data_IF_861147702855
#
_entry.id   IF_861147702855
#
_cell.length_a   1.000
_cell.length_b   1.000
_cell.length_c   1.000
_cell.angle_alpha   90.00
_cell.angle_beta   90.00
_cell.angle_gamma   90.00
#
_symmetry.space_group_name_H-M   'P 1'
#
loop_
_entity.id
_entity.type
_entity.pdbx_description
1 polymer ?
#
# COMPACT_ATOMS: atom_id res chain seq x y z
N UNK A 1 48.46 -37.64 78.36
CA UNK A 1 47.57 -37.13 77.32
C UNK A 1 47.09 -35.63 77.51
N UNK A 2 47.70 -34.92 76.21
CA UNK A 2 46.58 -33.60 76.63
C UNK A 2 44.93 -33.26 76.29
N UNK A 3 44.59 -32.94 77.11
CA UNK A 3 42.65 -32.46 76.81
C UNK A 3 42.57 -31.76 76.11
N UNK A 4 42.03 -32.37 74.75
CA UNK A 4 41.69 -31.80 73.47
C UNK A 4 41.00 -30.54 73.91
N UNK A 5 41.12 -29.49 73.67
CA UNK A 5 39.48 -28.24 73.97
C UNK A 5 38.79 -28.43 72.88
N UNK A 6 37.71 -28.94 73.13
CA UNK A 6 36.45 -29.49 72.53
C UNK A 6 36.01 -28.11 72.02
N UNK A 7 35.76 -27.10 73.53
CA UNK A 7 34.62 -25.82 72.97
C UNK A 7 35.87 -24.92 71.87
N UNK A 8 37.04 -25.00 71.29
CA UNK A 8 37.57 -24.25 70.40
C UNK A 8 37.02 -24.87 69.34
N UNK A 9 36.74 -25.69 68.41
CA UNK A 9 36.05 -26.32 67.63
C UNK A 9 34.75 -26.34 67.41
N UNK A 10 33.83 -25.88 68.40
CA UNK A 10 32.29 -25.50 68.66
C UNK A 10 32.29 -24.49 68.20
N UNK A 11 33.10 -23.55 68.47
CA UNK A 11 32.97 -21.91 67.92
C UNK A 11 33.50 -21.22 66.94
N UNK A 12 34.41 -21.52 66.42
CA UNK A 12 34.97 -21.98 65.00
C UNK A 12 33.25 -22.46 63.93
N UNK A 13 33.27 -23.87 63.94
CA UNK A 13 31.69 -23.76 63.08
C UNK A 13 30.72 -22.89 63.51
N UNK A 14 30.45 -22.22 64.69
CA UNK A 14 29.32 -21.00 64.87
C UNK A 14 29.97 -20.16 63.94
N UNK A 15 30.73 -19.54 64.45
CA UNK A 15 31.16 -18.10 63.04
C UNK A 15 31.58 -18.65 61.55
N UNK A 16 31.87 -19.92 61.30
CA UNK A 16 31.61 -20.19 59.78
C UNK A 16 30.25 -20.30 59.59
N UNK A 17 29.19 -21.05 60.38
CA UNK A 17 27.73 -20.63 60.17
C UNK A 17 27.25 -19.67 60.01
N UNK A 18 27.83 -18.44 60.67
CA UNK A 18 26.88 -16.93 60.69
C UNK A 18 27.92 -16.59 59.54
N UNK A 19 28.94 -16.71 59.03
CA UNK A 19 29.25 -15.93 57.68
C UNK A 19 28.84 -16.61 56.73
N UNK A 20 28.39 -17.72 56.54
CA UNK A 20 27.44 -18.39 55.54
C UNK A 20 25.78 -18.04 55.78
N UNK A 21 25.41 -18.30 56.36
CA UNK A 21 24.11 -17.41 56.87
C UNK A 21 23.84 -16.14 56.07
N UNK A 22 24.99 -15.42 56.72
CA UNK A 22 25.13 -13.69 56.18
C UNK A 22 25.44 -13.67 54.74
N UNK A 23 26.27 -14.59 54.07
CA UNK A 23 26.35 -14.94 52.84
C UNK A 23 25.09 -14.96 51.92
N UNK A 24 24.56 -16.11 52.27
CA UNK A 24 23.39 -16.62 52.00
C UNK A 24 22.37 -15.59 51.79
N UNK A 25 22.29 -14.74 52.67
CA UNK A 25 21.27 -13.60 52.88
C UNK A 25 21.40 -12.69 52.14
N UNK A 26 22.87 -12.22 51.81
CA UNK A 26 23.17 -11.11 50.80
C UNK A 26 22.75 -11.63 49.14
N UNK A 27 23.03 -13.16 48.99
CA UNK A 27 22.67 -13.68 47.86
C UNK A 27 21.29 -13.12 47.25
N UNK A 28 20.34 -13.70 48.68
CA UNK A 28 18.63 -13.85 48.41
C UNK A 28 18.44 -12.10 48.38
N UNK A 29 19.24 -11.39 49.02
CA UNK A 29 18.67 -9.98 48.98
C UNK A 29 18.90 -9.15 47.85
N UNK A 30 20.19 -9.47 46.89
CA UNK A 30 20.73 -9.37 45.42
C UNK A 30 19.23 -10.05 44.95
N UNK A 31 19.23 -11.78 44.59
CA UNK A 31 18.13 -11.98 43.92
C UNK A 31 17.12 -11.44 43.84
N UNK A 32 16.51 -10.92 45.26
CA UNK A 32 15.03 -10.57 45.37
C UNK A 32 15.63 -8.71 44.87
N UNK A 33 16.31 -8.29 44.67
CA UNK A 33 16.25 -6.91 44.32
C UNK A 33 16.28 -6.46 42.85
N UNK A 34 17.07 -7.77 42.09
CA UNK A 34 16.89 -7.69 40.48
C UNK A 34 15.43 -8.38 40.46
N UNK A 35 14.76 -9.22 41.17
CA UNK A 35 13.42 -9.78 40.68
C UNK A 35 12.81 -8.45 41.08
N UNK A 36 12.69 -7.42 41.92
CA UNK A 36 12.12 -6.16 42.21
C UNK A 36 11.88 -5.22 40.90
N UNK A 37 13.14 -5.30 40.55
CA UNK A 37 13.58 -4.25 39.85
C UNK A 37 12.97 -5.03 37.91
N UNK A 38 13.15 -6.22 38.01
CA UNK A 38 12.12 -6.73 37.06
C UNK A 38 10.89 -7.14 36.49
N UNK A 39 10.60 -6.96 37.75
CA UNK A 39 8.89 -6.67 38.00
C UNK A 39 8.38 -5.10 37.78
N UNK A 40 9.59 -4.48 38.21
CA UNK A 40 8.52 -2.91 37.80
C UNK A 40 8.93 -2.09 36.65
N UNK A 41 9.87 -3.06 35.60
CA UNK A 41 10.06 -2.58 34.29
C UNK A 41 8.91 -3.31 34.05
N UNK A 42 8.91 -4.56 34.22
CA UNK A 42 7.27 -5.42 33.76
C UNK A 42 6.20 -4.77 34.04
N UNK A 43 5.90 -3.67 35.34
CA UNK A 43 4.63 -3.57 35.83
C UNK A 43 4.48 -1.66 34.67
N UNK A 44 5.96 -1.17 34.49
CA UNK A 44 5.75 0.22 33.70
C UNK A 44 5.58 0.07 32.69
N UNK A 45 6.22 -1.40 31.93
CA UNK A 45 5.74 -1.10 30.62
C UNK A 45 4.61 -2.41 30.52
N UNK A 46 3.88 -2.59 31.02
CA UNK A 46 2.57 -3.07 30.54
C UNK A 46 1.29 -2.80 31.59
N UNK A 47 1.57 -1.81 32.63
CA UNK A 47 0.42 -1.46 33.77
C UNK A 47 0.69 0.12 33.48
N UNK A 48 1.66 0.56 32.99
CA UNK A 48 1.74 2.13 32.73
C UNK A 48 1.28 2.87 31.50
N UNK A 49 0.63 3.92 32.22
CA UNK A 49 0.00 5.05 30.68
C UNK A 49 0.82 5.74 29.99
N UNK A 50 2.47 5.74 30.19
CA UNK A 50 3.13 6.39 30.10
C UNK A 50 3.77 6.56 28.60
N UNK A 51 3.10 4.77 27.90
CA UNK A 51 3.84 4.96 26.50
C UNK A 51 2.42 4.55 25.98
N UNK A 52 1.14 5.11 26.43
CA UNK A 52 0.54 4.85 25.75
C UNK A 52 0.25 5.86 24.34
N UNK A 53 -0.14 5.76 22.98
CA UNK A 53 -0.22 6.41 21.89
C UNK A 53 -1.51 7.59 22.27
N UNK A 54 -1.00 9.17 22.13
CA UNK A 54 -2.25 10.04 22.55
C UNK A 54 -2.15 10.99 21.33
N UNK A 55 -0.98 10.95 20.61
CA UNK A 55 -0.98 11.83 19.26
C UNK A 55 -0.62 10.97 17.84
N UNK A 56 -1.12 11.13 17.13
CA UNK A 56 -1.11 10.68 15.69
C UNK A 56 -1.20 11.89 14.69
N UNK A 57 0.40 11.96 13.52
CA UNK A 57 0.13 12.94 13.29
C UNK A 57 0.71 12.14 11.38
N UNK A 58 -0.29 13.23 10.54
CA UNK A 58 -0.54 12.81 9.24
C UNK A 58 0.71 13.53 8.56
N UNK A 59 1.27 12.82 7.46
CA UNK A 59 2.54 13.52 6.57
C UNK A 59 1.86 12.64 4.97
N UNK A 60 1.93 14.26 4.38
CA UNK A 60 1.63 13.37 2.68
C UNK A 60 0.41 13.54 2.11
N UNK A 61 -1.05 13.92 3.23
CA UNK A 61 -1.95 13.95 2.74
C UNK A 61 -2.43 15.24 1.41
N UNK A 62 -2.73 15.29 0.30
CA UNK A 62 -2.58 16.08 -0.70
C UNK A 62 -4.32 16.40 -1.16
N UNK A 63 -4.74 14.87 -1.34
CA UNK A 63 -6.18 15.02 -1.51
C UNK A 63 -6.91 14.81 -0.74
N UNK A 64 -7.19 13.95 0.26
CA UNK A 64 -7.71 13.27 1.03
C UNK A 64 -7.91 13.98 2.46
N UNK A 65 -8.81 14.08 3.29
CA UNK A 65 -9.01 14.82 4.52
C UNK A 65 -8.39 13.24 5.84
N UNK A 66 -8.00 13.99 6.47
CA UNK A 66 -7.25 12.92 7.50
C UNK A 66 -8.60 11.99 8.34
N UNK A 67 -9.78 12.94 8.48
CA UNK A 67 -10.75 13.16 9.60
C UNK A 67 -11.70 11.68 9.10
N UNK A 68 -11.12 11.23 8.12
CA UNK A 68 -11.98 10.02 7.44
C UNK A 68 -11.01 9.04 7.43
N UNK A 69 -10.00 8.87 8.15
CA UNK A 69 -9.53 7.70 9.15
C UNK A 69 -9.26 7.81 10.18
N UNK A 70 -9.81 8.77 11.46
CA UNK A 70 -9.58 8.82 12.76
C UNK A 70 -10.41 7.25 13.39
N UNK A 71 -10.99 7.12 12.71
CA UNK A 71 -11.97 6.30 12.82
C UNK A 71 -11.78 5.06 12.73
N UNK A 72 -10.62 4.62 12.03
CA UNK A 72 -10.56 3.77 11.01
C UNK A 72 -8.83 3.38 12.16
N UNK A 73 -8.46 4.30 12.46
CA UNK A 73 -7.18 4.30 13.60
C UNK A 73 -7.79 3.83 14.46
N UNK A 74 -8.48 4.59 15.17
CA UNK A 74 -9.15 4.29 16.38
C UNK A 74 -9.38 2.96 16.83
N UNK A 75 -10.05 1.63 15.74
CA UNK A 75 -10.59 0.63 15.51
C UNK A 75 -8.93 -0.29 15.35
N UNK A 76 -8.29 0.00 14.51
CA UNK A 76 -6.99 -0.55 14.37
C UNK A 76 -6.09 -0.35 15.44
N UNK A 77 -5.90 0.41 16.48
CA UNK A 77 -5.25 1.06 17.35
C UNK A 77 -6.34 0.43 18.91
N UNK A 78 -7.58 0.16 18.62
CA UNK A 78 -8.37 -0.41 19.72
C UNK A 78 -8.50 -2.12 19.47
N UNK A 79 -7.46 -2.96 18.83
CA UNK A 79 -7.53 -4.43 18.58
C UNK A 79 -7.28 -5.30 20.20
N UNK A 80 -7.52 -6.25 20.13
CA UNK A 80 -7.33 -6.73 21.40
C UNK A 80 -6.22 -7.98 21.53
N UNK A 81 -4.78 -7.57 22.01
CA UNK A 81 -4.10 -8.23 21.63
C UNK A 81 -3.82 -9.64 22.69
N UNK A 82 -3.99 -10.47 22.72
CA UNK A 82 -4.18 -11.87 23.46
C UNK A 82 -5.39 -11.87 24.09
N UNK A 83 -6.27 -11.91 23.50
CA UNK A 83 -8.04 -11.74 23.76
C UNK A 83 -8.25 -11.30 25.62
N UNK A 84 -7.56 -11.18 26.19
CA UNK A 84 -7.45 -10.68 27.92
C UNK A 84 -6.84 -9.59 27.88
N UNK A 85 -5.87 -9.14 27.29
CA UNK A 85 -5.56 -7.47 27.86
C UNK A 85 -5.89 -6.45 27.11
N UNK A 86 -6.34 -5.78 27.55
CA UNK A 86 -7.07 -4.39 26.82
C UNK A 86 -6.38 -3.50 26.91
N UNK A 87 -4.82 -3.72 26.10
CA UNK A 87 -4.04 -2.24 26.34
C UNK A 87 -3.22 -2.57 24.99
N UNK A 88 -3.72 -1.45 24.02
CA UNK A 88 -4.18 -1.55 22.58
C UNK A 88 -3.14 -0.10 22.35
N UNK A 89 -2.65 0.83 23.23
CA UNK A 89 -2.40 2.18 22.61
C UNK A 89 -1.22 1.99 23.06
N UNK A 90 -0.39 1.10 23.78
CA UNK A 90 0.91 0.95 23.59
C UNK A 90 1.97 0.93 22.50
N UNK A 91 2.43 1.88 22.67
CA UNK A 91 3.25 2.37 21.29
C UNK A 91 4.52 0.98 21.08
N UNK A 92 5.06 0.23 22.44
CA UNK A 92 5.54 -0.66 21.68
C UNK A 92 5.18 -2.04 21.18
N UNK A 93 3.58 -2.05 21.41
CA UNK A 93 2.73 -3.17 21.18
C UNK A 93 1.97 -2.99 19.59
N UNK A 94 1.95 -1.59 19.56
CA UNK A 94 1.38 -1.28 18.37
C UNK A 94 2.41 -2.50 16.95
N UNK A 95 1.79 -3.24 16.21
CA UNK A 95 2.15 -3.47 15.33
C UNK A 95 1.98 -2.51 13.78
N UNK A 96 3.02 -2.18 13.69
CA UNK A 96 3.48 -1.11 12.68
C UNK A 96 3.14 -1.82 11.24
N UNK A 97 4.02 -2.98 10.96
CA UNK A 97 3.51 -3.57 9.77
C UNK A 97 2.31 -4.09 9.15
N UNK A 98 1.26 -4.37 10.25
CA UNK A 98 0.18 -5.61 10.13
C UNK A 98 -1.03 -3.76 9.89
N UNK A 99 -0.82 -2.80 10.70
CA UNK A 99 -1.66 -1.37 10.71
C UNK A 99 -1.14 -0.85 8.83
N UNK A 100 0.27 -0.85 8.48
CA UNK A 100 0.79 -0.52 7.18
C UNK A 100 -0.26 -1.16 5.99
N UNK A 101 -0.03 -2.57 6.10
CA UNK A 101 -1.16 -3.55 5.23
C UNK A 101 -2.54 -3.51 4.98
N UNK A 102 -3.14 -3.42 6.46
CA UNK A 102 -4.68 -3.04 6.62
C UNK A 102 -5.27 -1.65 6.26
N UNK A 103 -4.53 -0.93 6.14
CA UNK A 103 -4.87 0.69 5.91
C UNK A 103 -4.39 0.71 4.37
N UNK A 104 -3.33 0.35 3.90
CA UNK A 104 -3.13 0.12 2.47
C UNK A 104 -4.52 -0.76 1.95
N UNK A 105 -4.60 -1.95 2.05
CA UNK A 105 -6.13 -2.96 1.60
C UNK A 105 -7.83 -1.52 1.76
N UNK A 106 -7.43 -1.08 2.69
CA UNK A 106 -8.61 -0.30 3.44
C UNK A 106 -8.84 0.50 2.52
N UNK A 107 -7.95 1.49 2.06
CA UNK A 107 -7.68 2.85 1.29
C UNK A 107 -6.99 2.69 -0.06
N UNK A 108 -7.42 1.88 -1.24
CA UNK A 108 -6.04 1.86 -2.44
C UNK A 108 -5.77 3.33 -2.94
N UNK A 109 -6.43 4.09 -2.30
CA UNK A 109 -5.84 5.73 -2.85
C UNK A 109 -4.54 5.98 -2.48
N UNK A 110 -4.41 5.45 -1.88
CA UNK A 110 -2.80 5.49 -1.27
C UNK A 110 -1.40 4.24 -1.76
N UNK A 111 -0.58 4.87 -2.57
CA UNK A 111 0.64 4.16 -3.30
C UNK A 111 1.11 3.35 -2.15
N UNK A 112 1.18 3.66 -0.64
CA UNK A 112 2.18 3.52 0.34
C UNK A 112 1.53 4.22 1.77
N UNK A 113 2.18 3.56 2.70
CA UNK A 113 1.65 3.76 4.30
C UNK A 113 2.59 3.31 4.94
N UNK A 114 3.97 4.02 5.41
CA UNK A 114 4.78 4.10 6.12
C UNK A 114 4.11 4.89 7.66
N UNK A 115 4.13 3.94 9.29
CA UNK A 115 4.09 3.99 10.37
C UNK A 115 5.19 3.84 11.03
N UNK A 116 5.58 4.93 11.46
CA UNK A 116 6.74 5.38 12.67
C UNK A 116 6.29 6.11 14.01
N UNK A 117 6.77 5.25 14.76
CA UNK A 117 6.98 5.36 16.26
C UNK A 117 7.80 6.72 16.63
N UNK A 118 7.07 7.72 17.47
CA UNK A 118 7.96 8.82 18.21
C UNK A 118 7.61 8.48 19.41
N UNK A 119 8.92 8.58 19.41
CA UNK A 119 9.47 8.29 21.34
C UNK A 119 8.09 9.08 22.17
N UNK A 120 7.84 8.05 23.06
CA UNK A 120 6.67 8.23 24.26
C UNK A 120 5.25 8.31 24.20
N UNK A 121 4.66 8.60 22.85
CA UNK A 121 3.20 8.59 22.89
C UNK A 121 3.02 9.12 21.93
N UNK A 122 3.94 8.97 20.36
CA UNK A 122 3.31 9.18 18.97
C UNK A 122 3.33 8.12 17.89
N UNK A 123 2.23 8.43 16.90
CA UNK A 123 2.60 7.96 16.03
C UNK A 123 2.35 8.88 14.72
N UNK A 124 3.51 8.64 13.39
CA UNK A 124 3.54 9.13 11.89
C UNK A 124 3.35 8.54 11.08
N UNK A 125 1.87 9.15 11.09
CA UNK A 125 1.49 8.02 9.68
C UNK A 125 2.22 9.36 8.47
N UNK A 126 2.85 8.30 7.33
CA UNK A 126 3.61 8.82 6.05
C UNK A 126 2.64 8.24 4.98
N UNK A 127 2.10 9.19 4.32
CA UNK A 127 0.98 8.70 3.37
C UNK A 127 1.48 8.98 2.03
N UNK A 128 1.64 8.08 0.94
CA UNK A 128 2.06 8.44 -0.48
C UNK A 128 0.72 7.68 -1.25
N UNK A 129 0.15 9.60 -1.85
CA UNK A 129 -1.58 8.98 -2.06
C UNK A 129 -0.88 8.77 -3.67
N UNK A 130 -1.53 8.10 -4.46
CA UNK A 130 -1.28 7.47 -5.84
C UNK A 130 -1.48 8.73 -6.75
N UNK A 131 -0.85 8.59 -8.03
CA UNK A 131 -0.96 9.29 -8.96
C UNK A 131 -1.79 9.02 -10.74
N UNK A 132 -3.03 9.16 -10.27
CA UNK A 132 -4.14 8.46 -11.29
C UNK A 132 -3.03 8.61 -12.80
N UNK A 133 -2.88 7.62 -13.96
CA UNK A 133 -2.89 7.77 -15.24
C UNK A 133 -3.87 7.80 -15.81
N UNK A 134 -5.20 7.43 -15.12
CA UNK A 134 -6.23 7.96 -16.18
C UNK A 134 -7.67 6.94 -15.14
N UNK A 135 -8.43 7.03 -15.90
CA UNK A 135 -9.56 7.17 -15.66
C UNK A 135 -9.96 5.02 -16.37
N UNK A 136 -10.28 4.20 -15.90
CA UNK A 136 -10.95 3.19 -16.53
C UNK A 136 -12.48 2.62 -15.74
N UNK A 137 -13.16 2.56 -17.32
CA UNK A 137 -14.76 2.64 -17.04
C UNK A 137 -14.80 1.32 -17.25
N UNK A 138 -15.17 0.33 -16.11
CA UNK A 138 -16.51 -0.93 -17.03
C UNK A 138 -17.64 -0.39 -16.80
N UNK A 139 -18.90 -1.60 -17.36
CA UNK A 139 -20.24 -1.55 -16.96
C UNK A 139 -20.90 -0.96 -16.04
N UNK A 140 -20.41 -1.32 -14.87
CA UNK A 140 -20.70 -0.79 -14.01
C UNK A 140 -20.59 0.33 -13.00
N UNK A 141 -19.43 1.36 -13.82
CA UNK A 141 -18.77 2.56 -13.74
C UNK A 141 -17.55 3.02 -13.65
N UNK A 142 -16.78 3.80 -13.41
CA UNK A 142 -15.34 4.31 -13.48
C UNK A 142 -14.63 4.40 -12.62
N UNK A 143 -13.50 4.13 -12.68
CA UNK A 143 -12.27 4.17 -11.33
C UNK A 143 -11.36 5.14 -11.78
N UNK A 144 -10.53 5.86 -11.24
CA UNK A 144 -8.94 6.44 -11.16
C UNK A 144 -8.10 4.40 -11.27
N UNK A 145 -7.03 4.77 -12.39
CA UNK A 145 -6.06 3.84 -12.21
C UNK A 145 -4.71 4.58 -12.31
N UNK A 146 -3.43 3.52 -12.03
CA UNK A 146 -2.41 3.93 -11.81
C UNK A 146 -1.22 3.07 -13.41
N UNK A 147 -0.10 3.16 -12.88
CA UNK A 147 0.64 2.38 -13.58
C UNK A 147 0.85 1.10 -13.28
N UNK A 148 0.49 0.72 -11.54
CA UNK A 148 0.41 -0.58 -11.08
C UNK A 148 -0.89 -1.43 -11.37
N UNK A 149 -1.45 -1.07 -12.05
CA UNK A 149 -2.97 -1.54 -12.33
C UNK A 149 -4.21 -1.37 -11.29
N UNK A 150 -4.00 -0.24 -10.43
CA UNK A 150 -4.66 -0.28 -9.24
C UNK A 150 -5.60 0.39 -9.35
N UNK A 151 -7.13 0.37 -8.98
CA UNK A 151 -8.20 1.28 -9.45
C UNK A 151 -8.68 1.45 -7.94
N UNK A 152 -9.08 2.84 -7.81
CA UNK A 152 -9.66 3.49 -6.58
C UNK A 152 -11.06 4.72 -6.85
N UNK A 153 -11.37 5.12 -6.43
CA UNK A 153 -12.08 6.15 -5.95
C UNK A 153 -13.50 6.37 -7.13
N UNK A 154 -13.92 7.07 -7.57
CA UNK A 154 -15.00 7.61 -8.74
C UNK A 154 -14.60 8.76 -9.20
N UNK A 155 -14.51 8.84 -10.55
CA UNK A 155 -14.13 9.92 -11.08
C UNK A 155 -15.00 11.22 -10.79
N UNK A 156 -15.07 12.49 -10.53
CA UNK A 156 -16.55 12.99 -10.53
C UNK A 156 -16.41 13.73 -12.60
N UNK A 157 -17.45 13.44 -12.70
CA UNK A 157 -17.82 13.99 -14.12
C UNK A 157 -17.69 15.47 -14.30
N UNK A 158 -16.97 16.40 -13.57
CA UNK A 158 -16.38 18.23 -13.31
C UNK A 158 -14.91 17.69 -13.05
N UNK A 159 -14.06 16.78 -12.95
CA UNK A 159 -12.64 17.37 -13.43
C UNK A 159 -11.97 17.98 -14.05
N UNK A 160 -11.80 19.18 -14.36
CA UNK A 160 -11.15 20.29 -15.86
C UNK A 160 -10.02 19.53 -15.94
N UNK A 161 -9.67 18.53 -16.07
CA UNK A 161 -8.52 17.72 -16.46
C UNK A 161 -8.89 16.32 -17.44
N UNK A 162 -8.14 16.75 -18.75
CA UNK A 162 -8.29 15.23 -19.64
C UNK A 162 -8.00 14.28 -19.22
N UNK A 163 -8.11 13.69 -18.30
CA UNK A 163 -7.84 12.29 -18.33
C UNK A 163 -7.55 11.22 -19.43
N UNK A 164 -6.92 10.58 -19.56
CA UNK A 164 -7.13 8.90 -20.40
C UNK A 164 -8.12 8.83 -20.07
N UNK A 165 -9.40 8.17 -20.95
CA UNK A 165 -10.24 7.82 -20.68
C UNK A 165 -10.14 6.85 -21.39
N UNK A 166 -10.55 4.95 -20.39
CA UNK A 166 -10.72 3.56 -21.21
C UNK A 166 -11.81 3.09 -20.87
N UNK A 167 -12.56 3.09 -21.89
CA UNK A 167 -14.02 2.34 -22.01
C UNK A 167 -13.74 0.61 -22.21
N UNK A 168 -14.26 -0.24 -20.96
CA UNK A 168 -13.99 -1.60 -21.00
C UNK A 168 -15.48 -2.14 -20.84
N UNK A 169 -16.02 -2.44 -22.38
CA UNK A 169 -17.15 -2.87 -22.82
C UNK A 169 -17.86 -4.19 -22.56
N UNK A 170 -16.49 -5.38 -22.23
CA UNK A 170 -16.48 -6.40 -22.21
C UNK A 170 -17.50 -6.86 -20.78
N UNK A 171 -17.89 -8.22 -20.51
CA UNK A 171 -18.58 -8.88 -19.83
C UNK A 171 -17.27 -9.26 -18.40
N UNK A 172 -16.57 -8.41 -17.76
CA UNK A 172 -15.84 -8.24 -16.65
C UNK A 172 -16.52 -8.59 -15.32
N UNK A 173 -16.47 -9.50 -14.68
CA UNK A 173 -17.57 -9.89 -13.82
C UNK A 173 -16.36 -9.18 -12.19
N UNK A 174 -15.21 -9.42 -12.27
CA UNK A 174 -14.17 -9.19 -10.66
C UNK A 174 -13.49 -7.71 -10.94
N UNK A 175 -14.19 -6.75 -11.87
CA UNK A 175 -13.69 -4.98 -12.50
C UNK A 175 -11.93 -5.41 -12.57
N UNK A 176 -11.78 -6.59 -12.32
CA UNK A 176 -9.99 -6.09 -12.93
C UNK A 176 -9.03 -5.96 -14.30
N UNK A 177 -8.40 -4.58 -13.99
CA UNK A 177 -8.04 -4.55 -15.54
C UNK A 177 -7.18 -6.18 -15.95
N UNK A 178 -7.56 -5.93 -17.38
CA UNK A 178 -7.01 -6.78 -17.97
C UNK A 178 -5.34 -6.98 -18.32
N UNK A 179 -4.49 -7.56 -18.29
CA UNK A 179 -2.83 -7.68 -18.46
C UNK A 179 -2.63 -7.12 -20.14
N UNK A 180 -3.59 -8.24 -20.68
CA UNK A 180 -2.86 -8.09 -22.44
C UNK A 180 -3.52 -7.20 -22.69
N UNK A 181 -4.37 -6.06 -22.35
CA UNK A 181 -4.92 -4.67 -22.76
C UNK A 181 -4.16 -3.87 -22.24
N UNK A 182 -4.23 -3.74 -21.30
CA UNK A 182 -3.27 -2.70 -20.14
C UNK A 182 -1.83 -2.02 -20.71
N UNK A 183 -0.97 -3.13 -21.26
CA UNK A 183 0.30 -2.62 -21.74
C UNK A 183 0.10 -2.07 -22.91
N UNK A 184 -0.27 -2.93 -23.94
CA UNK A 184 -0.67 -2.44 -25.18
C UNK A 184 -1.41 -0.88 -25.08
N UNK A 185 -2.31 -0.80 -24.59
CA UNK A 185 -3.06 0.54 -24.48
C UNK A 185 -2.23 1.79 -24.02
N UNK A 186 -1.46 1.61 -23.03
CA UNK A 186 -0.57 2.59 -21.95
C UNK A 186 0.42 2.97 -23.41
N UNK A 187 1.26 1.63 -24.06
CA UNK A 187 2.03 2.05 -25.07
C UNK A 187 1.27 2.97 -26.34
N UNK A 188 0.28 2.88 -26.76
CA UNK A 188 -0.55 3.69 -27.20
C UNK A 188 -0.45 4.83 -26.78
N UNK A 189 -0.95 5.03 -25.83
CA UNK A 189 -1.44 6.38 -25.33
C UNK A 189 -0.04 7.42 -25.28
N UNK A 190 0.94 6.53 -24.96
CA UNK A 190 2.15 7.13 -25.06
C UNK A 190 2.91 7.99 -26.14
N UNK A 191 2.86 6.74 -26.95
CA UNK A 191 3.67 6.90 -28.79
C UNK A 191 2.76 7.73 -29.54
N UNK A 192 1.76 7.51 -29.25
CA UNK A 192 0.17 8.03 -30.52
C UNK A 192 0.84 9.09 -30.96
N UNK A 193 1.00 9.77 -31.81
CA UNK A 193 1.29 11.28 -32.04
C UNK A 193 -0.49 12.10 -32.44
N UNK A 194 -0.72 12.46 -32.00
CA UNK A 194 -2.30 13.17 -32.15
C UNK A 194 -3.09 12.92 -30.33
N UNK A 195 -3.74 13.62 -30.26
CA UNK A 195 -5.08 13.72 -29.36
C UNK A 195 -6.04 12.96 -29.12
N UNK A 196 -6.24 11.85 -28.21
CA UNK A 196 -6.87 11.22 -27.92
C UNK A 196 -7.96 11.22 -26.93
N UNK A 197 -9.26 10.72 -27.64
CA UNK A 197 -10.41 11.54 -26.88
C UNK A 197 -10.44 10.20 -26.03
N UNK A 198 -10.59 9.19 -26.33
CA UNK A 198 -11.08 7.95 -25.69
C UNK A 198 -10.30 6.76 -26.30
N UNK A 199 -10.47 5.56 -25.13
CA UNK A 199 -10.18 4.23 -25.96
C UNK A 199 -11.18 3.13 -25.23
N UNK A 200 -11.65 2.56 -26.45
CA UNK A 200 -13.08 1.35 -26.35
C UNK A 200 -12.11 0.08 -26.31
N UNK A 201 -12.55 -0.60 -25.39
CA UNK A 201 -12.21 -2.33 -25.63
C UNK A 201 -14.05 -2.62 -25.95
N UNK A 202 -14.36 -2.96 -26.92
CA UNK A 202 -15.34 -3.69 -27.58
C UNK A 202 -15.90 -5.04 -27.00
N UNK A 203 -16.98 -4.89 -26.34
CA UNK A 203 -17.82 -5.74 -25.94
C UNK A 203 -17.85 -7.25 -26.22
N UNK A 204 -17.96 -7.27 -27.43
CA UNK A 204 -17.13 -8.25 -28.22
C UNK A 204 -15.71 -8.57 -29.05
N UNK A 205 -14.83 -7.63 -27.96
CA UNK A 205 -13.12 -7.99 -29.07
C UNK A 205 -12.56 -9.04 -29.06
N UNK A 206 -12.52 -9.56 -30.03
CA UNK A 206 -11.55 -10.29 -30.37
C UNK A 206 -9.83 -9.75 -30.38
N UNK A 207 -9.49 -9.15 -29.19
CA UNK A 207 -8.35 -9.18 -28.86
C UNK A 207 -7.75 -7.87 -29.48
N UNK A 208 -9.00 -6.84 -29.86
CA UNK A 208 -8.71 -5.70 -30.33
C UNK A 208 -9.27 -4.26 -29.57
N UNK A 209 -8.56 -3.03 -29.65
CA UNK A 209 -9.21 -1.85 -28.63
C UNK A 209 -9.18 -0.87 -29.89
N UNK A 210 -9.73 0.06 -29.55
CA UNK A 210 -10.65 1.19 -30.90
C UNK A 210 -9.59 2.85 -29.73
N UNK A 211 -9.11 3.13 -30.77
CA UNK A 211 -8.83 4.68 -30.44
C UNK A 211 -9.33 6.00 -30.87
N UNK A 212 -10.22 6.49 -30.17
CA UNK A 212 -11.18 7.92 -30.46
C UNK A 212 -9.85 9.00 -30.76
N UNK A 213 -10.41 9.39 -31.46
CA UNK A 213 -9.59 11.11 -31.90
C UNK A 213 -10.83 11.83 -32.20
N UNK A 214 -10.23 13.32 -33.07
CA UNK A 214 -11.59 14.06 -32.89
C UNK A 214 -12.13 13.38 -33.76
N UNK A 215 -11.67 12.80 -35.45
CA UNK A 215 -12.36 12.98 -36.18
C UNK A 215 -12.29 11.33 -36.85
N UNK A 216 -11.81 10.67 -36.81
CA UNK A 216 -11.37 8.83 -36.87
C UNK A 216 -10.97 8.02 -35.60
N UNK A 217 -11.62 6.95 -35.84
CA UNK A 217 -10.80 6.19 -34.60
C UNK A 217 -10.03 5.14 -35.26
N UNK A 218 -9.13 4.15 -34.55
CA UNK A 218 -8.18 3.43 -35.26
C UNK A 218 -8.38 2.62 -34.06
N UNK A 219 -8.26 0.97 -34.81
CA UNK A 219 -8.69 -0.26 -34.38
C UNK A 219 -6.83 -0.79 -34.39
N UNK A 220 -6.96 -0.85 -33.33
CA UNK A 220 -5.43 -1.79 -32.81
C UNK A 220 -5.76 -3.59 -32.36
N UNK A 221 -5.13 -4.53 -32.48
CA UNK A 221 -4.88 -5.05 -31.89
C UNK A 221 -3.46 -5.73 -31.03
N UNK A 222 -4.13 -6.54 -30.10
CA UNK A 222 -3.16 -6.85 -28.98
C UNK A 222 -2.12 -8.38 -29.36
N UNK A 223 -2.80 -8.76 -30.85
CA UNK A 223 -2.22 -9.71 -31.17
C UNK A 223 -0.88 -9.77 -31.64
N UNK A 224 -0.56 -8.51 -32.39
CA UNK A 224 0.48 -7.97 -33.11
C UNK A 224 1.48 -6.88 -32.18
N UNK A 225 2.81 -6.84 -31.94
CA UNK A 225 3.31 -5.97 -31.30
C UNK A 225 2.74 -4.22 -31.65
N UNK A 226 2.99 -3.70 -30.92
CA UNK A 226 2.14 -2.28 -30.95
C UNK A 226 3.03 -0.97 -31.77
N UNK A 227 4.46 -1.23 -31.17
CA UNK A 227 5.49 -0.52 -32.00
C UNK A 227 5.56 -0.61 -33.44
N UNK A 228 5.38 -1.48 -33.98
CA UNK A 228 4.79 -1.97 -35.43
C UNK A 228 3.96 -1.47 -36.23
N UNK A 229 2.72 -1.71 -35.10
CA UNK A 229 1.57 -0.91 -35.73
C UNK A 229 1.35 0.58 -35.77
N UNK A 230 1.96 1.39 -34.38
CA UNK A 230 2.35 2.93 -34.41
C UNK A 230 3.59 3.08 -35.77
N UNK A 231 4.28 2.77 -36.28
CA UNK A 231 5.18 2.78 -37.14
C UNK A 231 4.29 2.76 -38.80
N UNK A 232 3.17 1.48 -38.97
CA UNK A 232 2.76 1.43 -39.85
C UNK A 232 1.49 2.65 -40.00
N UNK A 233 0.91 2.85 -39.00
CA UNK A 233 0.10 4.50 -39.08
C UNK A 233 0.94 5.52 -38.70
N UNK A 234 2.10 5.94 -38.60
CA UNK A 234 3.05 7.00 -39.07
C UNK A 234 3.02 7.17 -40.77
N UNK A 235 3.81 5.75 -40.78
CA UNK A 235 4.09 6.03 -42.66
C UNK A 235 2.78 6.03 -43.20
N UNK A 236 1.59 5.84 -42.87
CA UNK A 236 0.64 5.65 -43.85
C UNK A 236 0.42 7.57 -43.43
N UNK A 237 -0.23 7.84 -42.32
CA UNK A 237 -0.60 9.28 -41.68
C UNK A 237 0.57 10.40 -42.70
N UNK A 238 1.85 10.22 -42.89
CA UNK A 238 2.41 10.82 -43.52
C UNK A 238 2.20 10.96 -45.08
N UNK A 239 1.99 9.98 -45.59
CA UNK A 239 1.80 9.89 -46.88
C UNK A 239 0.23 10.28 -47.30
N UNK A 240 -0.59 9.79 -46.14
CA UNK A 240 -2.32 10.13 -46.96
C UNK A 240 -2.84 11.48 -45.63
N UNK A 241 -2.42 11.91 -45.25
CA UNK A 241 -2.25 13.07 -44.31
C UNK A 241 -2.24 14.60 -44.93
N UNK A 242 -1.25 14.06 -45.79
CA UNK A 242 -1.25 15.44 -46.94
C UNK A 242 -2.47 15.60 -47.62
N UNK A 243 -3.24 14.26 -48.27
CA UNK A 243 -4.28 14.86 -49.04
C UNK A 243 -5.61 15.75 -47.72
N UNK A 244 -5.88 16.64 -48.98
CA UNK A 244 -7.16 17.64 -47.68
C UNK A 244 -8.15 16.79 -47.94
N UNK A 245 -8.78 15.44 -48.66
CA UNK A 245 -9.70 14.90 -48.72
C UNK A 245 -9.73 13.57 -48.52
N UNK A 246 -9.02 13.29 -48.03
CA UNK A 246 -8.24 12.17 -46.59
C UNK A 246 -9.23 12.61 -45.64
N UNK A 247 -10.52 11.79 -45.55
CA UNK A 247 -11.28 11.66 -43.88
C UNK A 247 -11.94 10.36 -43.83
N UNK A 248 -11.12 10.25 -43.46
CA UNK A 248 -11.43 8.52 -42.85
C UNK A 248 -12.64 8.53 -41.70
N UNK A 249 -13.58 7.16 -41.82
CA UNK A 249 -14.42 7.31 -40.83
C UNK A 249 -13.34 6.52 -39.77
N UNK A 250 -12.40 5.18 -40.34
CA UNK A 250 -11.91 4.72 -39.47
C UNK A 250 -10.29 3.69 -40.31
N UNK A 251 -9.26 3.88 -39.36
CA UNK A 251 -7.92 3.13 -39.91
C UNK A 251 -8.07 1.79 -39.17
N UNK A 252 -7.71 0.52 -39.88
CA UNK A 252 -7.62 -0.66 -39.28
C UNK A 252 -6.76 -0.96 -39.96
N UNK A 253 -5.76 -1.54 -38.20
CA UNK A 253 -4.00 -1.84 -37.90
C UNK A 253 -4.37 -3.63 -37.90
N UNK A 254 -5.30 -3.86 -37.75
CA UNK A 254 -5.18 -5.72 -37.08
C UNK A 254 -4.79 -6.86 -38.19
N UNK A 255 -4.39 -6.22 -39.37
CA UNK A 255 -3.58 -7.12 -39.98
C UNK A 255 -1.72 -6.60 -40.46
N UNK A 256 -1.06 -7.73 -39.75
CA UNK A 256 0.17 -7.04 -39.93
C UNK A 256 0.75 -6.25 -41.02
N UNK A 257 1.63 -5.60 -40.72
CA UNK A 257 2.25 -4.62 -42.37
C UNK A 257 0.67 -4.11 -43.37
N UNK A 258 -0.29 -4.17 -42.92
CA UNK A 258 -1.45 -3.63 -43.55
C UNK A 258 -2.54 -2.62 -43.03
N UNK A 259 -2.80 -1.37 -43.65
CA UNK A 259 -3.94 0.06 -43.28
C UNK A 259 -5.20 -0.53 -43.73
N UNK A 260 -6.28 -0.66 -43.29
CA UNK A 260 -7.23 -0.46 -43.94
C UNK A 260 -8.22 0.64 -43.58
N UNK A 261 -8.98 1.58 -44.20
CA UNK A 261 -9.50 3.05 -44.20
C UNK A 261 -11.63 2.48 -44.48
N UNK A 262 -11.96 3.29 -44.01
CA UNK A 262 -13.59 3.22 -44.55
C UNK A 262 -14.11 4.81 -44.79
#
# INVERSE_FOLDING_TARGET
>A
MRPVNVKRLNYRDEVARRHRRAFVFKILAFVFGIIAIVAGLIYLLFFSRLFDVREVSFNGLDTVNSDVFQVKIDETLNQKIFGYLTRRNDIFFVNTGSFEKQFALAYPVFKSVNVQRKLFHGLILNFLERKPAGIWCFKEGCSYFDDDKVLWGQPSKSSGFIFLTIEDQRDITDRKIDDDFFGPIMEVAKNMEGEIKSIIIPADSFNEFWVYTADYYIIFTVDFDIQNQLDVLKIFMNEKGKDSNFHPQYIDLRIDGRVYTK
#
